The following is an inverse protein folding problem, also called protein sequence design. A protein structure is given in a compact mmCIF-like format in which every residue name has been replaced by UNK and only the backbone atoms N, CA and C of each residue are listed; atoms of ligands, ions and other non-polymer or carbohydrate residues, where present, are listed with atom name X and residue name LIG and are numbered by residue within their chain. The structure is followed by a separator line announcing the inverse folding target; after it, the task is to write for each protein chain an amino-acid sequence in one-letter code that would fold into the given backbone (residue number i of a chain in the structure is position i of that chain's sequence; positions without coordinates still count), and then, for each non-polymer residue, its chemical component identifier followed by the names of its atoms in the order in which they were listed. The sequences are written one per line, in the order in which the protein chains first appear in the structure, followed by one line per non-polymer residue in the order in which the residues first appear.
data_IF_608037979266
#
_entry.id   IF_608037979266
#
_cell.length_a   1.000
_cell.length_b   1.000
_cell.length_c   1.000
_cell.angle_alpha   90.00
_cell.angle_beta   90.00
_cell.angle_gamma   90.00
#
_symmetry.space_group_name_H-M   'P 1'
#
loop_
_entity.id
_entity.type
_entity.pdbx_description
1 polymer ?
#
# COMPACT_ATOMS: atom_id res chain seq x y z
N UNK A 1 0.88 -15.60 11.27
CA UNK A 1 1.14 -14.49 10.90
C UNK A 1 0.14 -13.46 10.87
N UNK A 2 0.64 -11.98 11.36
CA UNK A 2 -0.50 -10.85 11.83
C UNK A 2 0.26 -9.67 11.10
N UNK A 3 -0.18 -8.58 11.14
CA UNK A 3 0.05 -7.05 10.78
C UNK A 3 0.91 -6.34 12.09
N UNK A 4 1.85 -6.37 12.29
CA UNK A 4 1.84 -6.01 13.49
C UNK A 4 1.84 -4.23 13.37
N UNK A 5 2.28 -3.12 12.41
CA UNK A 5 2.26 -1.85 12.38
C UNK A 5 2.19 -1.57 10.61
N UNK A 6 1.71 -0.65 10.44
CA UNK A 6 1.46 0.06 9.49
C UNK A 6 2.43 1.60 9.08
N UNK A 7 3.11 1.30 8.59
CA UNK A 7 3.52 3.01 8.34
C UNK A 7 3.15 4.00 6.74
N UNK A 8 2.91 4.89 6.62
CA UNK A 8 2.38 5.48 5.72
C UNK A 8 3.12 6.79 5.65
N UNK A 9 3.69 6.80 4.53
CA UNK A 9 3.98 8.60 4.01
C UNK A 9 3.49 9.29 3.30
N UNK A 10 2.91 10.46 3.29
CA UNK A 10 2.88 10.90 1.67
C UNK A 10 1.51 10.47 1.11
N UNK A 11 0.54 10.42 1.51
CA UNK A 11 -0.83 9.35 1.04
C UNK A 11 -1.96 10.27 1.94
N UNK A 12 -2.67 10.78 0.87
CA UNK A 12 -3.66 11.29 0.90
C UNK A 12 -3.88 12.38 2.34
N UNK A 13 -4.63 12.38 3.33
CA UNK A 13 -4.46 12.98 4.51
C UNK A 13 -2.63 12.41 5.36
N UNK A 14 -2.32 11.59 4.97
CA UNK A 14 -1.02 10.90 6.27
C UNK A 14 0.17 11.72 5.54
N UNK A 15 0.38 12.73 6.22
CA UNK A 15 1.78 13.46 5.67
C UNK A 15 3.09 12.21 5.62
N UNK A 16 3.15 11.86 7.61
CA UNK A 16 4.01 10.73 7.82
C UNK A 16 3.28 10.13 9.32
N UNK A 17 2.72 8.92 9.27
CA UNK A 17 1.72 7.91 10.27
C UNK A 17 2.32 6.62 10.24
N UNK A 18 2.55 6.35 11.59
CA UNK A 18 2.57 4.73 12.16
C UNK A 18 1.90 4.32 13.32
N UNK A 19 0.69 3.18 12.55
CA UNK A 19 -0.15 2.73 13.57
C UNK A 19 0.38 1.03 13.63
N UNK A 20 0.16 1.09 15.07
CA UNK A 20 0.06 -0.41 15.49
C UNK A 20 -1.14 -1.20 15.63
N UNK A 21 -0.58 -2.32 15.62
CA UNK A 21 -2.08 -3.42 15.46
C UNK A 21 -1.41 -4.50 16.28
N UNK A 22 -2.39 -5.15 16.87
CA UNK A 22 -2.32 -6.67 17.74
C UNK A 22 -3.08 -8.24 16.38
N UNK A 23 -2.14 -8.87 16.80
CA UNK A 23 -3.06 -10.25 16.87
C UNK A 23 -4.29 -10.45 16.62
N UNK A 24 -5.23 -10.76 15.77
CA UNK A 24 -7.12 -10.72 15.66
C UNK A 24 -7.46 -9.38 15.73
N UNK A 25 -8.72 -9.10 16.44
CA UNK A 25 -9.74 -7.97 15.59
C UNK A 25 -8.81 -6.97 16.54
N UNK A 26 -8.73 -5.81 15.68
CA UNK A 26 -8.08 -4.70 15.65
C UNK A 26 -9.69 -3.87 15.07
N UNK A 27 -10.03 -2.65 15.91
CA UNK A 27 -11.26 -1.76 15.79
C UNK A 27 -10.90 -0.75 15.82
N UNK A 28 -10.69 0.54 14.83
CA UNK A 28 -10.56 1.55 14.23
C UNK A 28 -11.57 2.52 14.72
N UNK A 29 -11.73 3.33 15.73
CA UNK A 29 -12.68 4.51 15.89
C UNK A 29 -12.28 5.40 15.61
N UNK A 30 -13.12 6.54 14.88
CA UNK A 30 -13.08 7.86 14.92
C UNK A 30 -14.26 8.46 14.42
N UNK A 31 -13.68 9.94 14.27
CA UNK A 31 -15.28 10.40 13.50
C UNK A 31 -15.42 10.31 11.80
N UNK A 32 -16.03 10.71 11.19
CA UNK A 32 -15.72 10.98 9.69
C UNK A 32 -14.98 11.70 9.25
N UNK A 33 -14.66 11.47 8.17
CA UNK A 33 -12.97 12.08 7.41
C UNK A 33 -11.64 11.80 7.98
N UNK A 34 -11.29 11.39 9.55
CA UNK A 34 -10.21 10.99 9.68
C UNK A 34 -8.98 10.15 9.37
N UNK A 35 -9.78 9.41 8.17
CA UNK A 35 -8.44 8.75 7.35
C UNK A 35 -8.99 7.82 7.47
N UNK A 36 -9.86 6.71 8.46
CA UNK A 36 -10.00 5.20 8.42
C UNK A 36 -9.93 4.61 7.27
N UNK A 37 -10.99 4.99 6.20
CA UNK A 37 -10.76 4.24 4.76
C UNK A 37 -9.68 4.69 4.05
N UNK A 38 -9.09 6.10 4.27
CA UNK A 38 -7.58 5.77 3.80
C UNK A 38 -6.52 4.79 4.53
N UNK A 39 -6.26 4.76 5.97
CA UNK A 39 -5.45 3.80 6.26
C UNK A 39 -6.00 2.16 5.72
N UNK A 40 -7.39 1.79 5.60
CA UNK A 40 -7.37 0.23 5.00
C UNK A 40 -7.35 0.38 3.28
N UNK A 41 -7.55 1.77 2.87
CA UNK A 41 -7.26 1.83 1.61
C UNK A 41 -5.45 1.40 1.68
N UNK A 42 -4.51 2.26 2.97
CA UNK A 42 -3.36 1.80 2.27
C UNK A 42 -2.81 0.88 2.55
N UNK A 43 -3.43 0.07 3.61
CA UNK A 43 -3.02 -1.72 3.58
C UNK A 43 -3.28 -2.68 2.22
N UNK A 44 -4.76 -1.99 1.70
CA UNK A 44 -5.08 -2.85 0.39
C UNK A 44 -3.78 -2.63 -0.92
N UNK A 45 -3.37 -1.47 -0.86
CA UNK A 45 -2.21 -0.53 -1.68
C UNK A 45 -1.05 -1.98 -1.42
N UNK A 46 -0.47 -2.07 -0.41
CA UNK A 46 0.80 -3.04 -0.04
C UNK A 46 0.26 -4.56 -0.73
N UNK A 47 -1.06 -5.05 -0.09
CA UNK A 47 -1.55 -6.60 -0.12
C UNK A 47 -2.16 -6.72 -1.64
N UNK A 48 -1.91 -5.86 -2.20
CA UNK A 48 -2.46 -6.33 -3.67
C UNK A 48 -3.50 -5.94 -4.09
N UNK A 49 -4.36 -5.87 -3.30
CA UNK A 49 -6.04 -5.20 -3.46
C UNK A 49 -6.20 -3.80 -4.45
N UNK A 50 -6.91 -4.12 -5.65
CA UNK A 50 -6.93 -3.38 -6.45
C UNK A 50 -8.68 -2.95 -6.55
N UNK A 51 -9.07 -2.16 -6.36
CA UNK A 51 -10.45 -1.09 -6.60
C UNK A 51 -10.47 -0.80 -8.21
N UNK A 52 -9.39 -1.08 -8.99
CA UNK A 52 -9.80 -0.63 -9.98
C UNK A 52 -8.98 0.93 -10.62
N UNK A 53 -9.03 1.31 -9.26
CA UNK A 53 -8.54 3.04 -9.32
C UNK A 53 -7.10 3.15 -9.62
N UNK A 54 -6.63 4.06 -10.70
CA UNK A 54 -5.34 4.40 -10.74
C UNK A 54 -4.86 5.41 -9.73
N UNK A 55 -4.18 5.20 -8.96
CA UNK A 55 -3.34 6.53 -8.35
C UNK A 55 -2.63 7.70 -9.24
N UNK A 56 -3.64 9.24 -8.45
CA UNK A 56 -3.34 10.22 -9.28
C UNK A 56 -3.00 11.18 -8.46
N UNK A 57 -3.04 12.48 -8.43
CA UNK A 57 -2.57 13.70 -7.51
C UNK A 57 -3.23 14.02 -6.12
N UNK A 58 -4.35 13.45 -6.52
CA UNK A 58 -5.02 13.55 -5.14
C UNK A 58 -5.34 12.61 -4.13
N UNK A 59 -4.26 11.39 -4.53
CA UNK A 59 -3.77 10.64 -3.60
C UNK A 59 -2.25 10.85 -2.74
N UNK A 60 -1.55 11.60 -3.24
CA UNK A 60 -0.29 11.98 -2.55
C UNK A 60 -0.79 12.89 -1.56
N UNK A 61 -0.15 13.24 -0.96
CA UNK A 61 -0.02 14.15 -0.30
C UNK A 61 -0.15 15.82 -0.04
N UNK A 62 -1.26 16.36 0.01
CA UNK A 62 -1.57 18.29 -0.93
C UNK A 62 -0.27 18.99 -0.11
N UNK A 63 -0.60 19.32 1.42
CA UNK A 63 0.26 20.40 2.30
C UNK A 63 1.68 20.17 2.43
N UNK A 64 2.36 19.81 1.13
CA UNK A 64 3.98 19.52 0.87
C UNK A 64 4.30 21.50 0.65
N UNK A 65 5.14 21.70 1.12
CA UNK A 65 5.58 23.01 0.83
C UNK A 65 6.71 23.01 -0.50
N UNK A 66 6.76 24.27 -0.78
CA UNK A 66 7.28 24.68 -2.60
C UNK A 66 8.64 24.27 -2.31
N UNK A 67 9.62 24.31 -1.11
CA UNK A 67 10.90 24.25 -0.73
C UNK A 67 11.09 22.67 -1.19
N UNK A 68 10.34 21.69 -0.50
CA UNK A 68 10.05 20.31 -0.41
C UNK A 68 10.16 19.94 -2.08
N UNK A 69 8.89 20.56 -2.92
CA UNK A 69 8.37 19.74 -3.88
C UNK A 69 9.46 20.27 -5.18
N UNK A 70 10.33 20.87 -4.46
CA UNK A 70 11.09 21.78 -5.84
C UNK A 70 12.63 20.70 -5.43
N UNK A 71 12.98 20.30 -4.29
CA UNK A 71 13.77 19.43 -3.84
C UNK A 71 13.76 17.97 -4.96
N UNK A 72 12.59 17.44 -4.53
CA UNK A 72 11.76 15.89 -5.01
C UNK A 72 10.63 15.71 -5.29
N UNK A 73 10.07 14.93 -6.39
CA UNK A 73 9.18 14.73 -6.59
C UNK A 73 8.62 14.28 -5.86
N UNK A 74 6.93 14.51 -5.23
CA UNK A 74 6.64 14.15 -3.97
C UNK A 74 5.97 12.22 -4.04
N UNK A 75 6.36 11.22 -3.15
CA UNK A 75 6.11 10.42 -3.25
C UNK A 75 5.21 9.74 -2.50
N UNK A 76 4.92 8.36 -2.70
CA UNK A 76 4.04 7.48 -1.50
C UNK A 76 4.56 6.70 -1.08
N UNK A 77 4.68 6.25 0.24
CA UNK A 77 5.14 5.19 0.66
C UNK A 77 4.79 4.52 1.23
N UNK A 78 4.61 3.31 1.84
CA UNK A 78 3.49 2.31 2.88
C UNK A 78 4.51 1.07 3.07
N UNK A 79 4.70 0.87 4.28
CA UNK A 79 5.11 -0.07 4.83
C UNK A 79 4.07 -1.11 5.48
N UNK A 80 3.93 -2.22 5.52
CA UNK A 80 3.25 -3.51 6.63
C UNK A 80 4.33 -3.92 7.40
N UNK A 81 4.68 -4.04 8.13
CA UNK A 81 5.42 -4.58 9.31
C UNK A 81 4.68 -6.04 9.28
N UNK A 82 5.41 -7.13 9.07
CA UNK A 82 4.43 -8.20 9.49
C UNK A 82 5.22 -8.70 10.77
N UNK A 83 4.21 -9.64 11.72
CA UNK A 83 4.77 -10.56 12.51
C UNK A 83 4.54 -11.76 12.69
N UNK A 84 5.39 -12.78 13.17
CA UNK A 84 4.81 -14.26 13.05
C UNK A 84 4.05 -14.36 14.21
N UNK A 85 2.85 -15.04 14.29
CA UNK A 85 2.64 -15.67 15.46
C UNK A 85 3.06 -16.55 16.24
N UNK A 86 2.89 -16.40 17.50
CA UNK A 86 3.08 -17.17 18.62
C UNK A 86 2.27 -19.16 17.92
N UNK A 87 3.31 -20.18 18.24
CA UNK A 87 2.82 -21.55 17.89
C UNK A 87 3.05 -21.64 16.73
N UNK A 88 3.33 -20.99 15.49
CA UNK A 88 3.39 -21.35 14.09
C UNK A 88 4.34 -22.08 13.68
N UNK A 89 4.13 -23.42 13.04
CA UNK A 89 4.94 -24.24 12.43
C UNK A 89 5.94 -23.57 11.69
N UNK A 90 7.34 -24.41 11.76
CA UNK A 90 7.98 -23.74 10.85
C UNK A 90 8.40 -24.25 9.17
N UNK A 91 7.01 -25.49 9.07
CA UNK A 91 7.41 -25.58 8.35
C UNK A 91 6.23 -25.54 7.23
N UNK A 92 4.92 -24.85 7.55
CA UNK A 92 4.13 -24.35 6.58
C UNK A 92 4.26 -23.31 5.54
N UNK A 93 3.41 -23.37 4.51
CA UNK A 93 3.49 -22.51 3.42
C UNK A 93 3.64 -20.92 3.50
N UNK A 94 3.03 -20.60 4.63
CA UNK A 94 3.06 -19.41 5.37
C UNK A 94 4.35 -19.12 6.51
N UNK A 95 5.18 -20.17 6.40
CA UNK A 95 6.84 -19.34 6.91
C UNK A 95 7.25 -19.99 5.68
N UNK A 96 7.16 -20.33 4.46
CA UNK A 96 8.11 -19.61 3.60
C UNK A 96 7.90 -18.42 2.94
N UNK A 97 6.91 -18.50 2.72
CA UNK A 97 6.49 -16.96 2.58
C UNK A 97 6.92 -15.60 3.53
N UNK A 98 6.88 -15.87 4.39
CA UNK A 98 7.34 -14.92 5.40
C UNK A 98 8.47 -14.95 5.20
N UNK A 99 9.59 -16.18 5.21
CA UNK A 99 10.36 -16.03 5.19
C UNK A 99 11.54 -15.16 4.59
N UNK A 100 10.73 -15.48 3.37
CA UNK A 100 11.32 -14.45 1.95
C UNK A 100 10.78 -12.89 2.06
N UNK A 101 10.16 -12.50 2.89
CA UNK A 101 10.29 -11.42 2.84
C UNK A 101 10.93 -10.49 4.47
N UNK A 102 11.21 -11.57 5.05
CA UNK A 102 12.50 -11.33 6.19
C UNK A 102 13.32 -10.03 5.83
N UNK A 103 14.00 -9.33 6.57
CA UNK A 103 14.38 -8.60 6.38
C UNK A 103 15.86 -8.63 6.65
N UNK A 104 15.97 -9.29 8.44
CA UNK A 104 16.88 -10.20 8.42
C UNK A 104 16.25 -11.85 8.68
N UNK A 105 17.18 -12.87 7.95
CA UNK A 105 16.75 -13.77 8.45
C UNK A 105 17.18 -14.79 9.66
N UNK A 106 18.35 -13.98 10.43
CA UNK A 106 18.96 -14.48 11.18
C UNK A 106 18.34 -13.73 12.92
N UNK A 107 17.75 -12.95 12.56
CA UNK A 107 17.36 -11.71 14.08
C UNK A 107 15.81 -11.70 14.38
N UNK A 108 15.29 -11.83 12.93
CA UNK A 108 13.80 -11.29 13.12
C UNK A 108 12.69 -12.07 13.38
N UNK A 109 11.56 -11.98 13.80
CA UNK A 109 10.49 -12.62 13.71
C UNK A 109 9.61 -11.33 12.86
N UNK A 110 9.90 -10.52 12.37
CA UNK A 110 9.47 -9.93 11.40
C UNK A 110 9.79 -9.91 9.75
N UNK A 111 9.16 -9.42 9.47
CA UNK A 111 8.72 -9.00 7.76
C UNK A 111 8.40 -7.65 7.45
N UNK A 112 8.68 -7.61 6.26
CA UNK A 112 7.82 -5.90 5.82
C UNK A 112 7.83 -6.34 4.13
N UNK A 113 6.85 -5.94 4.09
CA UNK A 113 6.31 -5.27 2.79
C UNK A 113 5.82 -3.47 2.48
N UNK A 114 6.67 -3.39 1.18
CA UNK A 114 6.89 -1.75 1.00
C UNK A 114 5.69 -1.66 -0.59
N UNK A 115 4.53 -0.87 -0.41
CA UNK A 115 4.42 -0.27 -1.43
C UNK A 115 4.68 1.27 -2.19
N UNK A 116 5.49 1.55 -2.99
CA UNK A 116 6.04 2.86 -3.42
C UNK A 116 4.98 3.26 -4.86
N UNK A 117 4.79 4.57 -4.31
CA UNK A 117 4.11 5.65 -5.82
C UNK A 117 5.23 6.32 -6.04
N UNK A 118 5.80 6.71 -6.97
CA UNK A 118 6.45 7.41 -7.21
C UNK A 118 7.19 7.95 -8.70
N UNK A 119 7.20 9.23 -9.35
CA UNK A 119 8.22 9.28 -10.39
C UNK A 119 8.86 8.37 -10.80
N UNK A 120 8.98 8.22 -12.02
CA UNK A 120 10.33 7.64 -12.70
C UNK A 120 11.34 8.27 -12.52
N UNK A 121 12.61 7.39 -12.20
CA UNK A 121 13.88 8.27 -11.71
C UNK A 121 14.52 9.08 -12.88
N UNK A 122 14.38 8.68 -14.12
CA UNK A 122 14.72 9.11 -15.22
C UNK A 122 14.16 10.23 -15.52
N UNK A 123 12.90 10.43 -14.75
CA UNK A 123 12.01 12.24 -15.20
C UNK A 123 12.30 13.20 -14.14
N UNK A 124 13.19 12.24 -12.80
CA UNK A 124 13.23 13.66 -11.99
C UNK A 124 14.62 15.00 -11.91
N UNK A 125 15.02 14.62 -12.83
CA UNK A 125 16.06 15.92 -13.21
C UNK A 125 14.75 17.12 -14.32
N UNK A 126 14.33 16.17 -15.29
CA UNK A 126 13.38 16.68 -15.81
C UNK A 126 12.00 18.04 -15.05
N UNK A 127 11.86 17.30 -14.11
CA UNK A 127 10.86 17.53 -13.29
C UNK A 127 11.50 18.76 -12.24
N UNK A 128 12.49 18.31 -11.77
CA UNK A 128 13.10 19.89 -10.90
C UNK A 128 13.08 20.39 -11.67
N UNK A 129 13.97 21.27 -12.98
CA UNK A 129 14.01 21.76 -14.23
C UNK A 129 12.97 22.80 -14.30
N UNK A 130 11.61 21.75 -14.66
CA UNK A 130 9.97 22.19 -14.62
C UNK A 130 9.91 23.07 -13.38
N UNK A 131 10.18 23.02 -12.26
CA UNK A 131 9.23 22.79 -11.00
C UNK A 131 10.11 24.20 -10.53
N UNK A 132 11.70 24.12 -10.48
CA UNK A 132 12.63 25.42 -10.30
C UNK A 132 12.37 26.66 -10.10
N UNK A 133 11.26 27.45 -11.43
CA UNK A 133 10.81 28.64 -10.99
C UNK A 133 9.92 28.92 -10.24
N UNK A 134 8.71 27.87 -10.26
CA UNK A 134 7.61 27.62 -9.30
C UNK A 134 7.66 28.44 -8.41
N UNK A 135 6.76 29.60 -7.80
CA UNK A 135 6.66 30.56 -6.62
C UNK A 135 5.74 29.54 -5.59
N UNK A 136 4.74 29.35 -6.43
CA UNK A 136 3.83 28.69 -5.47
C UNK A 136 3.79 26.88 -5.13
N UNK A 137 3.44 25.90 -4.31
CA UNK A 137 3.26 24.70 -4.02
C UNK A 137 1.84 24.81 -5.18
N UNK A 138 1.12 25.43 -5.33
CA UNK A 138 -0.22 25.33 -5.96
C UNK A 138 0.18 25.37 -7.75
N UNK A 139 1.15 25.75 -8.43
CA UNK A 139 1.63 26.01 -9.49
C UNK A 139 2.80 24.47 -9.96
N UNK A 140 3.38 24.10 -8.94
CA UNK A 140 4.12 22.69 -8.53
C UNK A 140 3.37 21.49 -9.25
N UNK A 141 1.78 21.75 -8.05
CA UNK A 141 0.38 20.62 -8.01
C UNK A 141 0.04 20.91 -9.45
N UNK A 142 -0.01 22.11 -10.00
CA UNK A 142 -0.35 21.46 -11.46
C UNK A 142 0.14 21.21 -12.99
N UNK A 143 1.46 21.01 -12.62
CA UNK A 143 2.57 21.13 -13.25
C UNK A 143 2.63 18.80 -12.72
N UNK A 144 2.23 19.13 -12.25
CA UNK A 144 2.71 17.36 -11.43
C UNK A 144 1.32 16.60 -12.19
N UNK A 145 0.19 17.41 -12.07
CA UNK A 145 -0.73 16.62 -12.67
C UNK A 145 -1.19 16.74 -13.83
N UNK A 146 -0.66 17.53 -14.49
CA UNK A 146 -0.31 17.79 -16.25
C UNK A 146 0.33 16.87 -16.99
N UNK A 147 1.78 16.91 -16.45
CA UNK A 147 2.88 16.61 -17.16
C UNK A 147 3.27 15.15 -16.21
N UNK A 148 3.47 15.24 -15.27
CA UNK A 148 3.91 14.16 -15.05
C UNK A 148 2.91 13.10 -14.03
N UNK A 149 2.16 12.84 -13.38
CA UNK A 149 1.51 12.18 -12.79
C UNK A 149 0.88 11.04 -13.95
N UNK A 150 1.05 10.97 -15.08
CA UNK A 150 1.29 9.60 -15.67
C UNK A 150 2.35 8.83 -16.44
N UNK A 151 3.51 9.23 -15.60
CA UNK A 151 4.86 9.03 -15.76
C UNK A 151 5.32 8.59 -14.38
N UNK A 152 4.28 8.53 -13.08
CA UNK A 152 4.62 7.92 -11.80
C UNK A 152 3.88 5.82 -12.10
N UNK A 153 4.98 5.40 -11.24
CA UNK A 153 5.12 4.13 -11.30
C UNK A 153 4.87 3.26 -10.08
N UNK A 154 3.81 2.54 -9.11
CA UNK A 154 3.74 1.66 -8.69
C UNK A 154 4.65 0.32 -8.66
N UNK A 155 5.16 0.21 -7.19
CA UNK A 155 6.24 -1.14 -6.78
C UNK A 155 5.69 -1.59 -5.76
N UNK A 156 5.91 -3.04 -5.73
CA UNK A 156 6.46 -3.07 -4.19
C UNK A 156 7.11 -3.99 -4.30
N UNK A 157 7.48 -4.39 -3.08
CA UNK A 157 9.05 -5.05 -2.52
C UNK A 157 8.65 -5.79 -1.26
N UNK A 158 9.53 -6.54 -0.90
CA UNK A 158 9.46 -7.10 0.31
C UNK A 158 11.10 -7.48 0.66
N UNK A 159 11.17 -7.44 1.89
CA UNK A 159 12.19 -8.23 2.77
C UNK A 159 13.79 -7.57 2.30
N UNK A 160 14.49 -8.39 2.10
CA UNK A 160 16.03 -8.37 1.56
C UNK A 160 15.54 -9.40 0.20
N UNK A 161 15.73 -8.49 -0.95
CA UNK A 161 15.44 -9.38 -1.99
C UNK A 161 16.72 -10.34 -2.66
N UNK A 162 17.52 -10.64 -2.11
CA UNK A 162 18.52 -12.21 -2.01
C UNK A 162 17.72 -13.36 -2.16
N UNK A 163 16.28 -13.72 -1.62
CA UNK A 163 15.73 -14.74 -2.22
C UNK A 163 15.57 -15.14 -3.31
N UNK A 164 14.84 -14.42 -4.59
CA UNK A 164 14.37 -14.85 -5.89
C UNK A 164 13.03 -15.12 -6.18
N UNK A 165 12.57 -14.54 -4.89
CA UNK A 165 11.07 -14.91 -4.62
C UNK A 165 10.51 -13.26 -5.44
N UNK A 166 9.58 -13.74 -6.62
CA UNK A 166 8.55 -12.07 -6.63
C UNK A 166 8.10 -12.24 -5.53
N UNK A 167 7.81 -10.86 -4.93
CA UNK A 167 6.72 -10.33 -3.69
C UNK A 167 5.31 -10.25 -4.26
N UNK A 168 5.31 -10.46 -5.74
CA UNK A 168 3.69 -10.45 -6.78
C UNK A 168 3.68 -11.97 -5.45
N UNK A 169 4.30 -13.03 -6.09
CA UNK A 169 4.13 -14.21 -6.08
C UNK A 169 3.60 -14.65 -4.63
N UNK A 170 4.21 -14.30 -4.14
CA UNK A 170 4.11 -14.20 -2.20
C UNK A 170 2.38 -13.59 -2.11
N UNK A 171 2.18 -12.39 -2.44
CA UNK A 171 1.31 -11.60 -2.08
C UNK A 171 -0.35 -12.51 -2.53
N UNK A 172 0.18 -13.52 -3.77
CA UNK A 172 -0.65 -14.13 -4.56
C UNK A 172 -1.43 -14.78 -3.62
N UNK A 173 -0.77 -15.50 -2.73
CA UNK A 173 -0.89 -16.49 -1.52
C UNK A 173 -1.26 -15.69 -0.28
N UNK A 174 -1.76 -14.66 -0.10
CA UNK A 174 -2.40 -13.86 1.03
C UNK A 174 -3.69 -13.75 0.36
N UNK A 175 -4.57 -14.22 1.02
CA UNK A 175 -6.24 -13.49 0.60
C UNK A 175 -6.55 -12.42 1.66
N UNK A 176 -7.09 -11.35 0.67
CA UNK A 176 -6.81 -10.19 1.69
C UNK A 176 -8.01 -9.64 0.60
N UNK A 177 -9.15 -9.70 1.99
CA UNK A 177 -10.50 -9.06 1.72
C UNK A 177 -11.05 -7.93 2.15
N UNK A 178 -10.90 -7.16 1.10
CA UNK A 178 -12.19 -5.60 1.49
C UNK A 178 -13.29 -5.74 1.52
N UNK A 179 -14.28 -5.32 2.61
CA UNK A 179 -15.55 -4.97 2.83
C UNK A 179 -15.70 -3.34 3.00
N UNK A 180 -16.07 -3.04 1.95
CA UNK A 180 -16.92 -1.48 2.00
C UNK A 180 -17.95 -1.25 3.37
N UNK A 181 -18.12 -0.48 3.72
CA UNK A 181 -19.15 -0.10 4.59
C UNK A 181 -20.30 0.44 3.85
N UNK A 182 -20.35 1.06 2.77
CA UNK A 182 -21.82 0.78 1.98
C UNK A 182 -22.03 -0.31 0.99
N UNK A 183 -22.72 -1.20 0.91
CA UNK A 183 -22.80 -2.40 0.80
C UNK A 183 -24.06 -2.36 -0.36
N UNK A 184 -23.84 -2.36 -1.36
CA UNK A 184 -25.08 -2.98 -2.30
C UNK A 184 -25.00 -4.64 -2.36
N UNK A 185 -25.38 -5.48 -1.71
CA UNK A 185 -24.91 -6.63 -0.79
C UNK A 185 -25.42 -7.50 -1.83
N UNK A 186 -26.46 -6.96 -3.35
CA UNK A 186 -26.64 -7.63 -4.28
C UNK A 186 -25.21 -7.78 -5.42
N UNK A 187 -24.60 -6.89 -5.38
CA UNK A 187 -23.88 -6.74 -6.36
C UNK A 187 -22.70 -7.20 -5.81
N UNK A 188 -22.29 -7.46 -4.42
CA UNK A 188 -20.62 -7.29 -3.95
C UNK A 188 -21.21 -9.08 -3.52
N UNK A 189 -21.86 -10.22 -3.38
CA UNK A 189 -22.41 -10.99 -3.44
C UNK A 189 -22.18 -11.72 -4.71
N UNK A 190 -22.87 -11.41 -5.89
CA UNK A 190 -23.42 -11.80 -7.27
C UNK A 190 -22.33 -11.64 -8.11
N UNK A 191 -21.98 -10.60 -8.38
CA UNK A 191 -21.61 -9.38 -9.61
C UNK A 191 -20.31 -8.63 -9.40
N UNK A 192 -19.92 -8.16 -8.28
CA UNK A 192 -19.14 -7.73 -8.37
C UNK A 192 -17.04 -8.03 -9.01
N UNK A 193 -16.19 -7.07 -8.50
CA UNK A 193 -14.92 -8.01 -9.05
C UNK A 193 -14.43 -9.02 -8.51
N UNK A 194 -14.61 -9.22 -7.10
CA UNK A 194 -14.75 -10.77 -5.89
C UNK A 194 -15.70 -11.05 -5.52
N UNK A 195 -16.48 -11.62 -6.10
CA UNK A 195 -17.66 -11.85 -5.69
C UNK A 195 -18.30 -13.13 -4.39
N UNK A 196 -17.45 -12.84 -2.91
CA UNK A 196 -17.09 -13.79 -1.88
C UNK A 196 -18.34 -14.92 -2.16
N UNK A 197 -19.77 -15.33 -2.53
CA UNK A 197 -20.31 -16.15 -2.95
C UNK A 197 -19.62 -16.81 -3.63
N UNK A 198 -19.33 -16.31 -4.96
CA UNK A 198 -18.74 -16.95 -6.50
C UNK A 198 -17.22 -18.00 -5.42
N UNK A 199 -16.34 -17.43 -4.83
CA UNK A 199 -15.60 -17.77 -4.31
C UNK A 199 -15.67 -18.88 -3.64
N UNK A 200 -16.94 -18.71 -2.78
CA UNK A 200 -17.37 -19.80 -1.75
C UNK A 200 -17.81 -21.16 -2.56
N UNK A 201 -18.80 -21.10 -3.26
CA UNK A 201 -19.66 -21.86 -3.64
C UNK A 201 -17.89 -22.53 -4.81
N UNK A 202 -17.24 -21.86 -5.63
CA UNK A 202 -15.85 -22.19 -6.36
C UNK A 202 -15.50 -23.80 -5.30
N UNK A 203 -14.89 -23.03 -4.40
CA UNK A 203 -14.54 -23.79 -3.16
C UNK A 203 -15.18 -25.14 -3.11
N UNK A 204 -16.44 -25.12 -3.14
CA UNK A 204 -17.01 -26.30 -2.41
C UNK A 204 -17.61 -27.20 -3.94
N UNK A 205 -17.13 -27.06 -4.68
CA UNK A 205 -17.81 -27.35 -5.94
C UNK A 205 -16.13 -28.47 -7.19
N UNK A 206 -14.87 -27.73 -7.12
CA UNK A 206 -14.28 -28.50 -7.16
C UNK A 206 -13.62 -29.61 -5.79
#
# INVERSE_FOLDING_TARGET
MYIKEIKISNFRNFKDASVPFHEGVNVIIGHNNTGKSNLLRAMGLVLGYSDGHRLGTSDLFYETDVVTLQQQSPRIQITLVLHRSEGEALDSTEMVLFSSMMTDPALSEEAELRYEFKLADVQEDNYKTDVANATTAKEIWKIIDHDYIRLYRSSRSGGNQVAGISVNDALGQIDFQFLDAIRDVSHDLYAGYNPLLRDVLNFFID
#
